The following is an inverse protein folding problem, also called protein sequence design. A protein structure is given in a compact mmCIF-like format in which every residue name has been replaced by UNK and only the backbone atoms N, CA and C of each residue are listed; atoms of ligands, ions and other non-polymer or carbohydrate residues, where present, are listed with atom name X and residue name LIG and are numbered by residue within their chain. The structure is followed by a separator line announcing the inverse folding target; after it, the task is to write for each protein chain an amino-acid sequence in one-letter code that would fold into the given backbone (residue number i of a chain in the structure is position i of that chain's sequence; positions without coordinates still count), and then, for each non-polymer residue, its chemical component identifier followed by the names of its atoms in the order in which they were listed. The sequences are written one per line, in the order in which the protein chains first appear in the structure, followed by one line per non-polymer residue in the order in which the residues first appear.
data_IF_315430241794
#
_entry.id   IF_315430241794
#
_cell.length_a   1.000
_cell.length_b   1.000
_cell.length_c   1.000
_cell.angle_alpha   90.00
_cell.angle_beta   90.00
_cell.angle_gamma   90.00
#
_symmetry.space_group_name_H-M   'P 1'
#
loop_
_entity.id
_entity.type
_entity.pdbx_description
1 polymer ?
#
# COMPACT_ATOMS: atom_id res chain seq x y z
N UNK A 1 -6.67 3.23 9.93
CA UNK A 1 -7.18 2.35 9.32
C UNK A 1 -6.28 1.12 9.54
N UNK A 2 -7.15 -0.25 9.54
CA UNK A 2 -5.79 -1.46 9.20
C UNK A 2 -5.47 -2.20 8.27
N UNK A 3 -4.65 -1.99 7.35
CA UNK A 3 -3.93 -2.72 6.31
C UNK A 3 -5.21 -3.66 6.29
N UNK A 4 -5.51 -4.57 5.33
CA UNK A 4 -5.68 -6.06 4.72
C UNK A 4 -5.04 -6.83 4.00
N UNK A 5 -4.51 -7.78 4.32
CA UNK A 5 -3.92 -8.77 3.78
C UNK A 5 -4.95 -10.04 3.13
N UNK A 6 -4.62 -10.41 2.56
CA UNK A 6 -5.16 -10.97 1.34
C UNK A 6 -4.19 -12.29 1.05
N UNK A 7 -4.28 -13.15 0.76
CA UNK A 7 -4.18 -14.41 -0.15
C UNK A 7 -4.45 -14.67 -1.76
N UNK A 8 -3.55 -13.75 -2.73
CA UNK A 8 -3.95 -14.12 -4.28
C UNK A 8 -3.28 -15.10 -4.63
N UNK A 9 -3.61 -16.22 -5.52
CA UNK A 9 -2.86 -17.02 -6.23
C UNK A 9 -1.42 -17.66 -5.49
N UNK A 10 -1.63 -17.78 -4.07
CA UNK A 10 0.12 -18.24 -3.48
C UNK A 10 0.96 -16.96 -3.30
N UNK A 11 0.13 -15.82 -3.13
CA UNK A 11 0.80 -14.26 -3.11
C UNK A 11 0.36 -13.87 -1.94
N UNK A 12 1.22 -13.11 -1.57
CA UNK A 12 0.52 -12.21 -0.26
C UNK A 12 0.03 -11.11 -1.12
N UNK A 13 -0.95 -10.51 -0.64
CA UNK A 13 -1.45 -8.56 -1.05
C UNK A 13 -2.03 -8.23 -0.17
N UNK A 14 -1.49 -7.08 0.59
CA UNK A 14 -1.55 -5.91 1.09
C UNK A 14 -2.53 -5.01 0.92
N UNK A 15 -3.14 -4.24 1.24
CA UNK A 15 -3.75 -3.09 1.14
C UNK A 15 -4.21 -2.47 1.76
N UNK A 16 -3.98 -0.71 1.55
CA UNK A 16 -4.95 0.25 2.42
C UNK A 16 -5.56 0.86 1.53
N UNK A 17 -6.09 1.75 2.17
CA UNK A 17 -6.96 2.23 1.71
C UNK A 17 -6.52 4.50 1.98
N UNK A 18 -6.18 5.29 1.86
CA UNK A 18 -6.09 6.71 1.75
C UNK A 18 -6.74 7.58 0.47
N UNK A 19 -7.72 7.97 1.50
CA UNK A 19 -9.13 8.99 0.59
C UNK A 19 -10.16 8.18 0.13
N UNK A 20 -9.64 8.30 -1.36
CA UNK A 20 -10.73 7.87 -2.64
C UNK A 20 -9.65 6.61 -3.21
N UNK A 21 -8.65 6.64 -2.76
CA UNK A 21 -7.25 5.99 -3.25
C UNK A 21 -7.21 4.56 -2.52
N UNK A 22 -7.12 3.11 -3.39
CA UNK A 22 -6.45 1.72 -3.08
C UNK A 22 -5.13 1.80 -3.52
N UNK A 23 -4.27 1.48 -2.42
CA UNK A 23 -2.81 1.18 -2.50
C UNK A 23 -2.42 -0.36 -1.84
N UNK A 24 -2.07 -0.69 -3.10
CA UNK A 24 -1.27 -2.33 -2.58
C UNK A 24 -0.14 -2.37 -3.07
N UNK A 25 0.59 -3.92 -2.79
CA UNK A 25 1.52 -4.61 -2.91
C UNK A 25 1.05 -6.15 -2.92
N UNK A 26 0.97 -6.94 -3.90
CA UNK A 26 1.12 -7.96 -4.36
C UNK A 26 2.98 -8.28 -4.28
N UNK A 27 3.31 -9.35 -2.96
CA UNK A 27 4.29 -9.73 -3.01
C UNK A 27 4.36 -11.50 -2.96
N UNK A 28 5.73 -11.63 -3.17
CA UNK A 28 5.76 -13.23 -2.66
C UNK A 28 6.25 -13.34 -0.87
N UNK A 29 5.85 -13.77 -0.26
CA UNK A 29 6.21 -14.26 1.47
C UNK A 29 6.86 -14.92 1.28
N UNK A 30 7.23 -15.74 0.40
CA UNK A 30 8.74 -16.66 0.33
C UNK A 30 9.97 -15.76 0.19
N UNK A 31 10.02 -14.52 -0.12
CA UNK A 31 10.93 -14.24 -1.04
C UNK A 31 10.96 -12.67 0.32
N UNK A 32 10.13 -11.91 0.41
CA UNK A 32 9.56 -11.02 1.27
C UNK A 32 9.03 -10.90 2.52
N UNK A 33 9.70 -11.12 3.76
CA UNK A 33 9.11 -10.64 4.61
C UNK A 33 7.78 -9.74 4.83
N UNK A 34 7.01 -10.26 5.67
CA UNK A 34 5.91 -9.43 5.48
C UNK A 34 6.34 -8.32 6.30
N UNK A 35 7.07 -7.58 7.48
CA UNK A 35 7.56 -6.65 7.93
C UNK A 35 8.22 -6.04 7.02
N UNK A 36 8.66 -5.83 5.40
CA UNK A 36 9.43 -5.28 4.37
C UNK A 36 8.04 -4.94 3.81
N UNK A 37 7.59 -6.02 3.47
CA UNK A 37 6.29 -5.49 2.50
C UNK A 37 5.37 -4.28 2.95
N UNK A 38 5.36 -4.47 4.75
CA UNK A 38 4.82 -3.20 5.09
C UNK A 38 5.53 -1.69 5.51
N UNK A 39 6.64 -1.86 5.58
CA UNK A 39 7.98 -0.85 5.27
C UNK A 39 7.64 -0.43 3.95
N UNK A 40 7.32 -1.11 2.78
CA UNK A 40 7.54 -0.62 1.24
C UNK A 40 6.09 0.42 1.72
N UNK A 41 4.98 -0.60 1.81
CA UNK A 41 3.57 -0.07 1.47
C UNK A 41 3.64 1.59 2.41
N UNK A 42 4.03 1.49 3.45
CA UNK A 42 4.14 2.91 4.62
C UNK A 42 4.98 3.98 3.36
N UNK A 43 6.19 3.76 2.76
CA UNK A 43 6.29 4.38 1.70
C UNK A 43 5.65 5.26 0.43
N UNK A 44 5.34 4.17 0.09
CA UNK A 44 4.18 3.97 -0.67
C UNK A 44 2.94 4.67 -0.93
N UNK A 45 2.34 4.72 0.63
CA UNK A 45 1.40 5.30 1.20
C UNK A 45 2.04 6.92 1.17
N UNK A 46 2.93 7.32 1.59
CA UNK A 46 3.34 8.96 2.20
C UNK A 46 3.57 9.35 0.64
N UNK A 47 4.07 8.53 -0.23
CA UNK A 47 4.08 9.55 -1.62
C UNK A 47 2.93 9.91 -2.20
N UNK A 48 1.93 8.88 -2.00
CA UNK A 48 0.45 8.93 -2.29
C UNK A 48 -0.26 9.95 -1.83
N UNK A 49 0.16 10.07 -0.76
CA UNK A 49 -0.30 10.84 0.13
C UNK A 49 0.01 12.59 0.07
N UNK A 50 1.58 12.72 -0.45
CA UNK A 50 1.88 13.96 -1.19
C UNK A 50 1.16 13.87 -2.62
N UNK A 51 1.56 13.00 -3.45
CA UNK A 51 0.85 13.60 -5.03
C UNK A 51 -0.68 13.88 -5.09
N UNK A 52 -1.54 13.58 -3.88
CA UNK A 52 -2.62 13.73 -3.83
C UNK A 52 -2.90 15.00 -2.82
N UNK A 53 -2.15 15.36 -2.21
CA UNK A 53 -2.35 16.84 -1.63
C UNK A 53 -1.84 17.71 -2.69
N UNK A 54 -0.65 17.66 -3.56
CA UNK A 54 -0.40 18.27 -4.40
C UNK A 54 -1.74 18.89 -5.41
N UNK A 55 -2.31 17.61 -5.59
CA UNK A 55 -3.60 17.32 -6.80
C UNK A 55 -4.67 18.89 -6.04
N UNK A 56 -4.97 18.35 -4.46
CA UNK A 56 -5.73 18.60 -3.99
C UNK A 56 -6.17 20.18 -3.71
N UNK A 57 -4.59 20.59 -3.52
CA UNK A 57 -4.25 21.81 -3.45
C UNK A 57 -4.09 22.99 -4.83
N UNK A 58 -4.08 22.41 -6.03
CA UNK A 58 -4.35 23.11 -7.67
C UNK A 58 -5.38 23.38 -7.52
N UNK A 59 -6.91 23.27 -7.20
CA UNK A 59 -7.88 23.23 -8.06
C UNK A 59 -8.57 24.86 -7.28
#
# INVERSE_FOLDING_TARGET
EKAKVSVVCGHSLILEEINDLIIGLLYDSETLPEGMARLLLKQLRRAAEELYGDIAEGE
#
